data_IF_482840129931
#
_entry.id   IF_482840129931
#
_cell.length_a   1.000
_cell.length_b   1.000
_cell.length_c   1.000
_cell.angle_alpha   90.00
_cell.angle_beta   90.00
_cell.angle_gamma   90.00
#
_symmetry.space_group_name_H-M   'P 1'
#
loop_
_entity.id
_entity.type
_entity.pdbx_description
1 polymer ?
#
# COMPACT_ATOMS: atom_id res chain seq x y z
N UNK A 1 -27.25 -24.15 5.02
CA UNK A 1 -26.74 -24.19 3.63
C UNK A 1 -26.84 -22.86 2.86
N UNK A 2 -25.53 -21.99 3.37
CA UNK A 2 -24.36 -21.72 1.88
C UNK A 2 -25.01 -20.79 0.81
N UNK A 3 -24.52 -20.07 0.44
CA UNK A 3 -23.68 -19.91 -0.61
C UNK A 3 -24.83 -18.62 -1.18
N UNK A 4 -24.16 -17.92 -1.58
CA UNK A 4 -24.30 -16.59 -2.84
C UNK A 4 -23.89 -15.30 -2.24
N UNK A 5 -22.21 -15.58 -2.32
CA UNK A 5 -21.81 -13.69 -2.47
C UNK A 5 -21.55 -13.83 -3.49
N UNK A 6 -22.10 -13.05 -5.04
CA UNK A 6 -22.07 -13.00 -5.87
C UNK A 6 -20.69 -12.26 -6.35
N UNK A 7 -19.60 -12.65 -6.87
CA UNK A 7 -18.58 -12.47 -7.70
C UNK A 7 -19.18 -11.71 -8.84
N UNK A 8 -19.25 -10.48 -8.84
CA UNK A 8 -19.38 -9.88 -9.48
C UNK A 8 -18.75 -8.33 -9.90
N UNK A 9 -17.55 -8.45 -10.05
CA UNK A 9 -16.47 -6.99 -10.23
C UNK A 9 -15.11 -7.57 -10.79
N UNK A 10 -14.88 -8.52 -11.99
CA UNK A 10 -13.43 -8.30 -12.18
C UNK A 10 -13.42 -7.37 -12.99
N UNK A 11 -12.12 -6.87 -13.16
CA UNK A 11 -11.56 -5.88 -14.02
C UNK A 11 -11.91 -4.63 -13.23
N UNK A 12 -11.83 -4.55 -11.91
CA UNK A 12 -10.95 -2.99 -11.14
C UNK A 12 -9.76 -3.44 -11.12
N UNK A 13 -8.81 -2.56 -11.34
CA UNK A 13 -7.03 -2.67 -10.66
C UNK A 13 -7.00 -2.65 -9.40
N UNK A 14 -6.24 -3.79 -8.84
CA UNK A 14 -6.26 -3.89 -7.22
C UNK A 14 -5.79 -2.66 -6.81
N UNK A 15 -5.48 -1.94 -7.06
CA UNK A 15 -5.50 -0.16 -6.86
C UNK A 15 -6.05 0.80 -6.32
N UNK A 16 -7.43 0.20 -7.43
CA UNK A 16 -9.11 1.10 -6.87
C UNK A 16 -9.66 0.09 -6.20
N UNK A 17 -9.32 -0.86 -5.53
CA UNK A 17 -10.18 -1.65 -4.62
C UNK A 17 -9.64 -1.19 -3.12
N UNK A 18 -8.65 -1.02 -3.11
CA UNK A 18 -7.56 -0.56 -1.30
C UNK A 18 -7.94 0.81 -1.45
N UNK A 19 -8.67 1.55 -0.46
CA UNK A 19 -8.40 2.51 0.13
C UNK A 19 -7.62 2.99 1.30
N UNK A 20 -7.26 4.21 1.29
CA UNK A 20 -6.02 4.21 2.25
C UNK A 20 -5.59 3.65 3.26
N UNK A 21 -6.46 3.62 4.54
CA UNK A 21 -6.93 2.54 5.44
C UNK A 21 -5.94 1.51 5.05
N UNK A 22 -6.64 0.93 3.49
CA UNK A 22 -6.65 -0.69 3.92
C UNK A 22 -4.93 -0.64 3.04
N UNK A 23 -4.60 0.13 2.52
CA UNK A 23 -3.04 0.03 2.14
C UNK A 23 -2.24 0.17 2.80
N UNK A 24 -2.19 1.20 3.95
CA UNK A 24 -1.61 1.50 5.24
C UNK A 24 -1.82 -0.26 5.81
N UNK A 25 -3.02 -0.51 6.28
CA UNK A 25 -3.02 -1.82 6.78
C UNK A 25 -2.25 -3.00 6.08
N UNK A 26 -2.16 -3.43 4.85
CA UNK A 26 -1.42 -4.37 4.19
C UNK A 26 0.17 -3.91 4.71
N UNK A 27 0.52 -2.90 4.38
CA UNK A 27 1.86 -2.43 4.74
C UNK A 27 1.99 -2.53 6.29
N UNK A 28 1.66 -2.31 6.78
CA UNK A 28 1.57 -2.76 8.48
C UNK A 28 1.99 -4.03 8.35
N UNK A 29 0.69 -4.96 8.24
CA UNK A 29 1.08 -6.60 8.29
C UNK A 29 2.38 -7.47 7.39
N UNK A 30 2.82 -7.08 6.55
CA UNK A 30 3.46 -7.42 5.36
C UNK A 30 4.77 -6.72 6.56
N UNK A 31 4.96 -6.13 7.04
CA UNK A 31 5.82 -5.36 7.69
C UNK A 31 6.01 -6.29 9.06
N UNK A 32 4.74 -6.51 9.96
CA UNK A 32 4.72 -7.34 10.95
C UNK A 32 5.44 -8.96 10.71
N UNK A 33 5.51 -9.51 9.62
CA UNK A 33 5.59 -10.16 9.24
C UNK A 33 4.87 -11.75 8.43
N UNK A 34 3.48 -11.03 8.01
CA UNK A 34 2.93 -11.79 7.35
C UNK A 34 3.16 -12.28 5.85
N UNK A 35 2.76 -13.30 6.21
CA UNK A 35 3.25 -13.88 4.74
C UNK A 35 2.29 -13.56 3.44
N UNK A 36 2.98 -12.56 2.42
CA UNK A 36 2.79 -11.81 1.11
C UNK A 36 1.44 -12.57 0.56
N UNK A 37 1.13 -14.46 0.36
CA UNK A 37 0.11 -14.69 -0.53
C UNK A 37 -0.90 -15.09 0.41
N UNK A 38 -0.57 -14.77 2.30
CA UNK A 38 -1.93 -14.37 2.44
C UNK A 38 -2.43 -13.25 2.73
N UNK A 39 -1.99 -12.05 2.60
CA UNK A 39 -2.38 -11.06 2.30
C UNK A 39 -2.58 -10.76 0.87
N UNK A 40 -2.34 -11.42 -0.36
CA UNK A 40 -3.01 -11.39 -1.86
C UNK A 40 -3.87 -11.82 -1.68
N UNK A 41 -4.25 -13.04 -1.11
CA UNK A 41 -5.58 -13.82 -1.28
C UNK A 41 -6.52 -13.16 -0.31
N UNK A 42 -5.99 -12.33 1.06
CA UNK A 42 -6.85 -11.33 1.80
C UNK A 42 -7.77 -10.46 0.92
N UNK A 43 -6.71 -9.63 0.19
CA UNK A 43 -7.30 -8.67 -0.49
C UNK A 43 -7.46 -8.85 -2.27
N UNK A 44 -7.69 -10.18 -2.33
CA UNK A 44 -8.71 -10.77 -3.63
C UNK A 44 -7.52 -10.60 -4.79
N UNK A 45 -6.60 -10.20 -4.67
CA UNK A 45 -5.13 -9.98 -5.40
C UNK A 45 -4.12 -11.19 -5.69
N UNK A 46 -3.39 -10.79 -6.74
CA UNK A 46 -2.42 -11.97 -7.15
C UNK A 46 -0.76 -11.66 -6.57
N UNK A 47 0.01 -12.47 -5.44
CA UNK A 47 1.23 -12.25 -5.38
C UNK A 47 2.07 -11.02 -5.85
N UNK A 48 1.51 -10.90 -7.09
CA UNK A 48 2.62 -10.11 -8.07
C UNK A 48 2.06 -8.54 -7.97
N UNK A 49 0.63 -8.52 -7.77
CA UNK A 49 0.30 -7.11 -7.60
C UNK A 49 0.11 -6.59 -6.40
N UNK A 50 0.33 -7.81 -5.08
CA UNK A 50 0.46 -7.54 -3.75
C UNK A 50 2.19 -6.86 -3.61
N UNK A 51 3.05 -7.71 -4.08
CA UNK A 51 4.22 -6.86 -4.18
C UNK A 51 4.33 -5.77 -4.60
N UNK A 52 3.58 -5.32 -5.60
CA UNK A 52 3.95 -3.95 -6.83
C UNK A 52 3.05 -2.77 -6.03
N UNK A 53 2.52 -3.39 -5.06
CA UNK A 53 1.61 -2.54 -4.36
C UNK A 53 2.38 -2.25 -2.85
N UNK A 54 2.75 -3.04 -2.49
CA UNK A 54 3.76 -2.60 -1.20
C UNK A 54 5.11 -1.92 -1.72
N UNK A 55 5.46 -2.32 -2.97
CA UNK A 55 6.79 -1.19 -3.24
C UNK A 55 6.32 -0.12 -3.66
N UNK A 56 5.21 0.15 -4.10
CA UNK A 56 4.47 1.91 -4.60
C UNK A 56 4.32 2.50 -3.32
N UNK A 57 3.61 1.69 -2.12
CA UNK A 57 3.70 2.66 -0.68
C UNK A 57 4.90 3.12 -0.70
N UNK A 58 6.12 1.60 -0.12
CA UNK A 58 7.03 2.12 -0.14
C UNK A 58 7.86 3.75 -0.66
N UNK A 59 8.09 3.55 -2.01
CA UNK A 59 8.16 4.38 -3.05
C UNK A 59 7.58 6.06 -2.57
N UNK A 60 5.90 5.83 -2.16
CA UNK A 60 5.44 7.30 -2.07
C UNK A 60 6.35 7.65 -0.33
N UNK A 61 6.34 6.68 0.74
CA UNK A 61 6.66 7.09 1.49
C UNK A 61 8.24 7.77 1.56
N UNK A 62 8.74 7.07 0.86
CA UNK A 62 10.35 7.92 0.73
C UNK A 62 10.21 8.79 -0.04
N UNK A 63 9.69 8.92 -0.85
CA UNK A 63 8.77 10.63 -1.47
C UNK A 63 8.64 11.55 -0.46
N UNK A 64 7.70 11.22 0.00
CA UNK A 64 7.40 11.96 1.18
C UNK A 64 8.06 11.86 2.28
N UNK A 65 9.19 11.22 2.58
CA UNK A 65 10.61 11.39 3.56
C UNK A 65 11.29 12.55 3.02
N UNK A 66 11.77 12.59 1.22
CA UNK A 66 12.79 13.07 1.07
C UNK A 66 11.98 14.67 0.54
N UNK A 67 10.56 14.70 0.19
CA UNK A 67 9.83 16.17 0.24
C UNK A 67 10.02 16.84 1.71
N UNK A 68 9.95 15.92 3.00
CA UNK A 68 9.87 16.17 4.37
C UNK A 68 11.38 16.79 4.51
N UNK A 69 12.24 16.32 4.09
CA UNK A 69 13.86 16.75 4.14
C UNK A 69 14.20 17.90 3.60
N UNK A 70 13.65 17.89 2.17
CA UNK A 70 13.48 19.11 1.68
C UNK A 70 13.37 20.80 2.08
N UNK A 71 11.94 20.64 2.91
CA UNK A 71 11.48 21.46 3.48
C UNK A 71 12.80 22.25 4.68
N UNK A 72 13.12 21.32 5.73
CA UNK A 72 13.89 21.51 6.85
C UNK A 72 15.70 21.88 6.07
N UNK A 73 15.78 21.16 5.19
CA UNK A 73 17.10 21.97 4.55
C UNK A 73 17.01 23.10 3.60
N UNK A 74 15.82 23.58 3.73
CA UNK A 74 15.08 25.04 3.31
C UNK A 74 15.20 26.03 3.69
N UNK A 75 14.86 25.85 5.08
CA UNK A 75 14.51 26.70 6.05
C UNK A 75 15.93 26.88 7.18
N UNK A 76 16.45 25.37 7.46
CA UNK A 76 17.78 25.72 7.72
C UNK A 76 19.13 26.46 7.41
N UNK A 77 18.83 26.90 5.39
CA UNK A 77 19.81 27.88 5.45
C UNK A 77 19.32 29.40 4.85
N UNK A 78 17.60 29.54 5.48
CA UNK A 78 17.55 31.10 5.99
C UNK A 78 17.62 31.97 7.42
N UNK A 79 18.25 30.65 8.46
CA UNK A 79 18.65 31.28 9.32
C UNK A 79 20.38 30.80 9.40
N UNK A 80 21.28 30.98 8.67
CA UNK A 80 22.61 31.22 8.45
C UNK A 80 23.03 32.91 7.96
#
# INVERSE_FOLDING_TARGET
MSGKQVHRGKDRRAEELLDASQRETAWKLFHSGYAPELLADRYGMTLAEFEDLIRRIGANRKRTAEASTDWRARYARYEA
#
